data_IF_402039676116
#
_entry.id   IF_402039676116
#
_cell.length_a   1.000
_cell.length_b   1.000
_cell.length_c   1.000
_cell.angle_alpha   90.00
_cell.angle_beta   90.00
_cell.angle_gamma   90.00
#
_symmetry.space_group_name_H-M   'P 1'
#
loop_
_entity.id
_entity.type
_entity.pdbx_description
1 polymer ?
#
# COMPACT_ATOMS: atom_id res chain seq x y z
N UNK A 1 2.12 -54.57 -4.44
CA UNK A 1 2.54 -53.78 -3.62
C UNK A 1 2.26 -52.53 -4.28
N UNK A 2 0.99 -51.66 -4.46
CA UNK A 2 0.46 -50.95 -5.34
C UNK A 2 -0.36 -49.74 -4.42
N UNK A 3 -0.38 -50.22 -3.42
CA UNK A 3 -1.67 -49.60 -2.73
C UNK A 3 -1.46 -48.09 -1.94
N UNK A 4 -0.08 -48.21 -1.10
CA UNK A 4 0.06 -47.16 0.04
C UNK A 4 0.57 -45.79 -0.74
N UNK A 5 1.38 -45.61 -1.68
CA UNK A 5 1.94 -44.40 -2.39
C UNK A 5 0.84 -43.96 -3.27
N UNK A 6 -0.02 -44.46 -3.80
CA UNK A 6 -1.18 -43.74 -4.80
C UNK A 6 -2.35 -43.05 -3.83
N UNK A 7 -2.80 -43.95 -2.65
CA UNK A 7 -3.33 -43.09 -1.34
C UNK A 7 -3.08 -42.18 -0.26
N UNK A 8 -1.68 -42.03 -0.61
CA UNK A 8 -0.74 -41.02 -0.16
C UNK A 8 -0.74 -39.93 -0.98
N UNK A 9 -0.56 -40.14 -2.01
CA UNK A 9 -0.68 -38.77 -3.06
C UNK A 9 -2.19 -38.44 -3.43
N UNK A 10 -3.38 -38.92 -2.96
CA UNK A 10 -4.45 -38.57 -3.09
C UNK A 10 -4.90 -37.96 -2.10
N UNK A 11 -4.54 -38.24 -0.57
CA UNK A 11 -4.63 -37.91 0.78
C UNK A 11 -4.03 -36.38 0.54
N UNK A 12 -2.67 -36.22 -0.11
CA UNK A 12 -1.94 -34.94 -0.08
C UNK A 12 -2.51 -34.24 -1.03
N UNK A 13 -2.73 -34.58 -2.08
CA UNK A 13 -3.74 -33.43 -3.06
C UNK A 13 -5.01 -33.41 -2.88
N UNK A 14 -5.88 -33.86 -1.97
CA UNK A 14 -7.47 -33.42 -1.09
C UNK A 14 -6.67 -32.52 -0.15
N UNK A 15 -5.51 -32.85 0.25
CA UNK A 15 -5.31 -31.82 1.83
C UNK A 15 -4.61 -30.40 1.07
N UNK A 16 -4.15 -30.09 0.02
CA UNK A 16 -3.72 -29.75 -0.75
C UNK A 16 -4.81 -28.34 -1.31
N UNK A 17 -5.85 -29.11 -2.04
CA UNK A 17 -6.92 -28.64 -2.48
C UNK A 17 -7.84 -28.15 -1.21
N UNK A 18 -8.23 -28.76 -0.06
CA UNK A 18 -8.83 -28.28 1.06
C UNK A 18 -7.96 -26.84 1.68
N UNK A 19 -7.27 -26.65 1.12
CA UNK A 19 -6.87 -25.46 1.58
C UNK A 19 -6.13 -24.44 1.01
N UNK A 20 -6.64 -24.67 -0.62
CA UNK A 20 -7.02 -23.66 -1.23
C UNK A 20 -8.22 -22.92 -1.19
N UNK A 21 -9.41 -23.58 -0.35
CA UNK A 21 -10.82 -22.78 -0.60
C UNK A 21 -11.00 -21.85 0.48
N UNK A 22 -10.21 -20.68 1.04
CA UNK A 22 -10.93 -19.97 2.28
C UNK A 22 -9.49 -18.93 1.85
N UNK A 23 -9.17 -18.07 0.86
CA UNK A 23 -8.48 -16.85 0.62
C UNK A 23 -10.11 -15.75 0.39
N UNK A 24 -10.96 -15.35 1.37
CA UNK A 24 -11.44 -14.13 1.15
C UNK A 24 -10.82 -12.89 1.07
N UNK A 25 -10.21 -12.19 0.20
CA UNK A 25 -9.25 -11.08 0.31
C UNK A 25 -10.60 -10.37 0.07
N UNK A 26 -10.76 -9.14 1.16
CA UNK A 26 -11.85 -7.98 1.38
C UNK A 26 -10.65 -6.79 0.68
N UNK A 27 -9.64 -7.09 1.18
CA UNK A 27 -8.21 -6.08 0.51
C UNK A 27 -7.85 -6.24 -0.71
N UNK A 28 -7.68 -5.31 -1.90
CA UNK A 28 -7.09 -5.16 -2.88
C UNK A 28 -6.11 -3.46 -3.15
N UNK A 29 -4.88 -4.02 -3.26
CA UNK A 29 -4.40 -3.17 -4.33
C UNK A 29 -4.05 -2.73 -6.03
N UNK A 30 -4.59 -1.97 -6.35
CA UNK A 30 -4.49 -2.15 -8.09
C UNK A 30 -3.96 -0.28 -8.46
N UNK A 31 -3.02 -1.03 -9.26
CA UNK A 31 -3.05 0.42 -10.25
C UNK A 31 -3.90 1.22 -11.10
N UNK A 32 -4.45 2.42 -10.93
CA UNK A 32 -4.82 3.17 -12.07
C UNK A 32 -4.45 4.24 -12.37
N UNK A 33 -4.35 3.86 -14.17
CA UNK A 33 -3.72 4.80 -15.10
C UNK A 33 -4.19 6.03 -15.19
N UNK A 34 -3.12 6.90 -16.20
CA UNK A 34 -3.93 8.27 -16.27
C UNK A 34 -4.95 8.66 -16.82
N UNK A 35 -5.62 9.10 -16.67
CA UNK A 35 -7.18 10.01 -17.35
C UNK A 35 -7.77 8.63 -17.49
N UNK A 36 -7.79 7.63 -16.15
CA UNK A 36 -8.51 6.78 -16.52
C UNK A 36 -10.00 6.57 -15.44
N UNK A 37 -10.89 5.68 -15.08
CA UNK A 37 -11.80 5.96 -13.63
C UNK A 37 -11.91 3.72 -13.90
N UNK A 38 -11.69 3.90 -12.61
CA UNK A 38 -12.25 2.21 -12.43
C UNK A 38 -13.28 1.77 -11.07
N UNK A 39 -14.28 0.92 -11.61
CA UNK A 39 -14.92 0.71 -10.37
C UNK A 39 -14.87 -0.92 -10.09
N UNK A 40 -14.81 -0.63 -8.62
CA UNK A 40 -15.27 -1.74 -7.86
C UNK A 40 -16.70 -2.20 -7.54
N UNK A 41 -17.48 -3.34 -7.78
CA UNK A 41 -18.85 -3.58 -7.48
C UNK A 41 -18.88 -4.84 -5.73
N UNK A 42 -19.58 -4.48 -5.03
CA UNK A 42 -19.54 -5.42 -3.97
C UNK A 42 -21.01 -5.60 -4.03
N UNK A 43 -21.75 -6.32 -3.38
CA UNK A 43 -23.21 -6.63 -3.42
C UNK A 43 -23.37 -6.67 -1.46
N UNK A 44 -24.00 -5.59 -1.34
CA UNK A 44 -24.41 -5.71 0.52
C UNK A 44 -25.69 -6.08 0.53
N UNK A 45 -26.02 -6.74 1.95
CA UNK A 45 -27.00 -7.09 2.28
C UNK A 45 -28.01 -5.83 3.37
N UNK A 46 -29.44 -5.57 2.77
CA UNK A 46 -30.34 -5.07 4.04
C UNK A 46 -29.50 -5.02 5.59
N UNK A 47 -29.87 -3.32 6.07
CA UNK A 47 -28.91 -3.30 7.58
C UNK A 47 -27.83 -3.90 7.60
N UNK A 48 -27.01 -4.39 6.91
CA UNK A 48 -25.63 -4.69 7.11
C UNK A 48 -24.66 -2.86 7.46
N UNK A 49 -23.83 -3.31 8.28
CA UNK A 49 -22.79 -2.12 8.06
C UNK A 49 -21.70 -2.48 7.21
N UNK A 50 -21.40 -1.12 6.31
CA UNK A 50 -20.23 -1.51 5.21
C UNK A 50 -19.52 -0.58 5.83
N UNK A 51 -18.49 -0.56 4.95
CA UNK A 51 -17.03 0.57 5.05
C UNK A 51 -16.53 0.43 3.70
N UNK A 52 -16.29 1.98 3.20
CA UNK A 52 -15.29 1.87 2.10
C UNK A 52 -13.77 2.65 2.48
N UNK A 53 -12.70 2.27 2.70
CA UNK A 53 -11.81 2.31 2.89
C UNK A 53 -10.52 2.39 1.75
N UNK A 54 -9.86 3.14 1.82
CA UNK A 54 -9.02 3.81 1.12
C UNK A 54 -7.38 4.56 1.06
N UNK A 55 -6.70 4.15 0.32
CA UNK A 55 -5.40 4.92 0.79
C UNK A 55 -4.68 5.15 -0.73
N UNK A 56 -3.81 6.16 -0.91
CA UNK A 56 -3.10 6.35 -2.17
C UNK A 56 -1.76 6.27 -1.76
N UNK A 57 -1.21 5.16 -2.41
CA UNK A 57 0.35 4.62 -1.60
C UNK A 57 0.90 5.59 -2.60
N UNK A 58 1.28 5.66 -3.72
CA UNK A 58 1.73 6.47 -4.59
C UNK A 58 1.14 6.72 -5.67
N UNK A 59 2.06 7.86 -6.45
CA UNK A 59 1.55 8.76 -7.71
C UNK A 59 1.30 10.19 -7.50
N UNK A 60 1.68 10.68 -8.49
CA UNK A 60 1.48 12.76 -8.04
C UNK A 60 1.60 13.28 -6.85
N UNK A 61 0.16 13.66 -6.86
CA UNK A 61 0.41 14.21 -5.32
C UNK A 61 -0.40 13.17 -4.26
N UNK A 62 -0.51 12.38 -4.89
CA UNK A 62 -1.17 11.15 -4.02
C UNK A 62 -2.59 11.27 -3.28
N UNK A 63 -3.44 11.73 -4.66
CA UNK A 63 -4.72 12.34 -4.26
C UNK A 63 -5.26 11.32 -5.42
N UNK A 64 -6.68 11.39 -4.91
CA UNK A 64 -7.72 10.46 -6.02
C UNK A 64 -9.69 10.99 -5.94
N UNK A 65 -10.05 10.77 -6.79
CA UNK A 65 -11.88 11.11 -6.97
C UNK A 65 -12.27 9.86 -6.27
N UNK A 66 -13.06 9.46 -5.46
CA UNK A 66 -13.81 8.54 -5.40
C UNK A 66 -15.10 8.69 -5.06
N UNK A 67 -15.92 8.10 -5.67
CA UNK A 67 -17.78 8.41 -5.76
C UNK A 67 -18.23 6.79 -5.48
N UNK A 68 -18.80 6.60 -4.54
CA UNK A 68 -19.37 5.27 -4.02
C UNK A 68 -21.13 5.83 -4.19
N UNK A 69 -21.95 4.76 -5.51
CA UNK A 69 -23.13 4.67 -5.43
C UNK A 69 -23.76 2.99 -5.34
N UNK A 70 -24.89 3.77 -4.83
CA UNK A 70 -25.90 2.99 -4.28
C UNK A 70 -26.46 1.76 -5.47
N UNK A 71 -27.49 0.94 -5.18
CA UNK A 71 -28.13 0.10 -6.27
C UNK A 71 -29.06 0.61 -7.08
N UNK A 72 -29.64 1.92 -7.02
CA UNK A 72 -30.67 2.35 -7.41
C UNK A 72 -29.36 3.73 -7.95
N UNK A 73 -28.44 3.84 -8.63
CA UNK A 73 -27.38 4.84 -9.27
C UNK A 73 -26.84 6.39 -8.10
N UNK A 74 -27.86 6.17 -7.40
CA UNK A 74 -27.71 7.42 -5.66
C UNK A 74 -25.85 7.38 -5.44
N UNK A 75 -25.46 8.84 -5.61
CA UNK A 75 -24.27 8.99 -5.19
C UNK A 75 -24.63 8.72 -3.59
N UNK A 76 -24.13 7.97 -2.38
CA UNK A 76 -23.73 7.76 -1.47
C UNK A 76 -23.21 8.51 -0.86
N UNK A 77 -21.65 8.31 -1.36
CA UNK A 77 -20.57 9.03 -0.95
C UNK A 77 -19.88 9.59 -2.33
N UNK A 78 -18.95 10.83 -1.82
CA UNK A 78 -17.87 11.62 -2.71
C UNK A 78 -16.81 12.10 -2.13
N UNK A 79 -15.32 11.55 -2.56
CA UNK A 79 -14.63 12.60 -2.39
C UNK A 79 -13.71 13.08 -3.32
N UNK A 80 -13.36 14.02 -3.11
CA UNK A 80 -12.42 14.41 -4.19
C UNK A 80 -11.00 14.74 -3.67
N UNK A 81 -10.10 14.44 -4.67
CA UNK A 81 -8.72 14.46 -4.21
C UNK A 81 -8.31 14.42 -3.09
N UNK A 82 -9.11 13.02 -2.72
CA UNK A 82 -8.54 12.35 -1.57
C UNK A 82 -7.09 11.72 -1.31
N UNK A 83 -6.17 11.76 -0.65
CA UNK A 83 -5.33 10.85 0.07
C UNK A 83 -5.73 9.37 0.39
N UNK A 84 -6.34 9.80 1.74
CA UNK A 84 -6.98 8.62 2.49
C UNK A 84 -8.08 8.98 2.65
N UNK A 85 -9.40 7.90 3.14
CA UNK A 85 -10.77 8.22 3.54
C UNK A 85 -10.99 6.60 4.06
N UNK A 86 -11.44 6.85 5.31
CA UNK A 86 -12.58 5.31 5.39
C UNK A 86 -14.16 5.34 5.67
N UNK A 87 -14.79 5.41 5.26
CA UNK A 87 -16.16 5.49 5.04
C UNK A 87 -16.99 4.45 5.14
N UNK A 88 -17.95 4.85 6.63
CA UNK A 88 -18.79 3.50 7.34
C UNK A 88 -19.83 3.74 6.54
N UNK A 89 -20.85 3.05 6.52
CA UNK A 89 -22.56 3.79 6.87
C UNK A 89 -22.90 2.36 6.67
N UNK A 90 -24.63 2.17 6.92
CA UNK A 90 -25.56 1.61 6.77
C UNK A 90 -26.30 1.05 5.81
N UNK A 91 -26.28 -0.08 5.16
CA UNK A 91 -26.91 -0.22 3.97
C UNK A 91 -28.39 -0.28 4.18
N UNK A 92 -28.92 0.84 3.29
CA UNK A 92 -30.29 1.40 3.53
C UNK A 92 -31.27 0.30 2.47
N UNK A 93 -30.78 -0.12 1.29
CA UNK A 93 -30.91 -1.11 0.17
C UNK A 93 -30.08 -2.20 -0.28
N UNK A 94 -30.59 -3.11 0.39
CA UNK A 94 -30.03 -4.56 -0.52
C UNK A 94 -29.52 -4.33 -2.00
N UNK A 95 -28.60 -4.82 -2.54
CA UNK A 95 -28.21 -4.70 -4.11
C UNK A 95 -26.46 -4.27 -3.62
N UNK A 96 -26.13 -4.38 -5.25
CA UNK A 96 -24.71 -4.49 -5.94
C UNK A 96 -23.97 -2.48 -6.10
N UNK A 97 -23.53 -2.04 -4.95
CA UNK A 97 -22.85 -1.22 -4.85
C UNK A 97 -21.77 -0.82 -5.56
N UNK A 98 -21.35 0.75 -6.16
CA UNK A 98 -20.33 0.66 -6.83
C UNK A 98 -19.38 1.51 -6.32
N UNK A 99 -18.25 1.07 -5.75
CA UNK A 99 -17.11 2.29 -5.51
C UNK A 99 -16.31 2.33 -7.30
N UNK A 100 -16.00 3.59 -7.26
CA UNK A 100 -15.37 4.11 -8.54
C UNK A 100 -14.40 5.20 -8.10
N UNK A 101 -13.12 4.99 -8.67
CA UNK A 101 -11.52 5.85 -8.53
C UNK A 101 -11.73 6.11 -9.55
N UNK A 102 -11.44 8.24 -9.89
CA UNK A 102 -11.27 8.42 -10.70
C UNK A 102 -9.86 9.34 -10.73
N UNK A 103 -8.76 9.06 -11.54
CA UNK A 103 -7.43 9.93 -12.36
C UNK A 103 -7.39 10.36 -13.07
N UNK A 104 -8.87 10.95 -13.45
CA UNK A 104 -8.94 11.69 -15.18
C UNK A 104 -8.00 13.08 -15.31
N UNK A 105 -7.88 13.48 -13.69
CA UNK A 105 -7.06 14.94 -13.80
C UNK A 105 -5.21 14.78 -14.04
N UNK A 106 -5.10 13.76 -13.77
CA UNK A 106 -3.61 13.07 -13.91
C UNK A 106 -3.28 12.75 -15.25
N UNK A 107 -2.66 13.84 -15.93
CA UNK A 107 -2.24 13.41 -17.05
C UNK A 107 -0.76 13.00 -17.21
N UNK A 108 -0.20 12.14 -16.69
CA UNK A 108 1.03 11.74 -17.03
C UNK A 108 1.24 10.79 -15.53
N UNK A 109 0.69 10.39 -14.68
CA UNK A 109 1.09 9.59 -13.45
C UNK A 109 0.05 8.85 -13.27
N UNK A 110 0.58 7.26 -13.12
CA UNK A 110 -1.05 6.68 -12.31
C UNK A 110 -0.44 6.40 -11.00
N UNK A 111 -1.68 5.51 -10.23
CA UNK A 111 -1.62 5.92 -9.19
C UNK A 111 -1.66 4.23 -8.75
N UNK A 112 -0.85 4.20 -7.39
CA UNK A 112 -1.26 2.69 -6.84
C UNK A 112 -1.97 2.95 -5.54
N UNK A 113 -3.27 2.46 -5.72
CA UNK A 113 -4.64 3.16 -4.48
C UNK A 113 -4.90 1.98 -4.18
N UNK A 114 -4.82 1.35 -2.67
CA UNK A 114 -5.15 0.55 -1.51
C UNK A 114 -6.67 0.45 -1.60
N UNK A 115 -6.93 -0.44 -1.39
CA UNK A 115 -9.07 -0.22 -1.36
C UNK A 115 -9.70 -1.52 -0.29
N UNK A 116 -10.08 -1.12 0.49
CA UNK A 116 -11.25 -2.36 1.58
C UNK A 116 -12.69 -1.87 1.32
N UNK A 117 -13.45 -2.83 0.51
CA UNK A 117 -14.86 -2.27 0.50
C UNK A 117 -15.58 -3.86 0.90
N UNK A 118 -15.69 -4.19 2.23
CA UNK A 118 -16.79 -5.11 2.80
C UNK A 118 -17.56 -4.65 3.19
N UNK A 119 -18.26 -5.92 3.76
CA UNK A 119 -19.37 -6.19 4.39
C UNK A 119 -18.88 -6.35 5.88
N UNK A 120 -19.69 -5.54 6.98
CA UNK A 120 -18.98 -6.28 8.03
C UNK A 120 -19.83 -7.45 8.81
N UNK A 121 -20.61 -8.03 8.02
CA UNK A 121 -21.03 -9.23 8.33
C UNK A 121 -19.90 -10.76 7.86
N UNK A 122 -18.97 -10.46 8.67
CA UNK A 122 -17.79 -11.80 8.37
C UNK A 122 -19.05 -13.15 9.28
N UNK A 123 -19.12 -14.38 8.61
CA UNK A 123 -19.77 -15.33 9.20
C UNK A 123 -19.78 -15.39 10.20
N UNK A 124 -20.68 -15.90 11.12
CA UNK A 124 -20.33 -16.79 12.71
C UNK A 124 -19.32 -17.58 12.36
N UNK A 125 -18.15 -17.69 13.29
CA UNK A 125 -17.78 -18.86 13.44
C UNK A 125 -18.23 -20.46 13.44
N UNK A 126 -19.16 -20.30 13.96
CA UNK A 126 -20.01 -21.09 14.55
C UNK A 126 -21.57 -21.24 13.25
N UNK A 127 -21.49 -22.35 12.41
CA UNK A 127 -22.57 -23.14 12.00
C UNK A 127 -22.97 -23.88 13.21
N UNK A 128 -24.14 -23.66 14.01
CA UNK A 128 -24.68 -24.41 14.75
C UNK A 128 -26.09 -24.30 15.62
N UNK A 129 -27.25 -24.97 14.99
CA UNK A 129 -28.20 -25.65 16.06
C UNK A 129 -29.08 -24.30 16.65
N UNK A 130 -30.19 -24.14 16.40
CA UNK A 130 -31.35 -23.02 17.98
C UNK A 130 -31.09 -24.53 18.86
N UNK A 131 -30.26 -24.99 19.86
CA UNK A 131 -30.47 -24.97 21.01
C UNK A 131 -29.57 -24.20 21.96
N UNK A 132 -30.28 -24.10 23.18
CA UNK A 132 -29.71 -23.25 24.68
C UNK A 132 -29.20 -24.28 25.28
N UNK A 133 -27.69 -24.28 25.29
CA UNK A 133 -26.94 -25.12 26.04
C UNK A 133 -26.02 -24.54 26.25
N UNK A 134 -24.95 -24.65 27.25
CA UNK A 134 -23.77 -23.79 28.18
C UNK A 134 -22.95 -23.52 27.68
N UNK A 135 -22.82 -23.91 26.11
CA UNK A 135 -21.75 -23.54 25.05
C UNK A 135 -21.84 -21.80 24.94
N UNK A 136 -22.86 -21.15 24.98
CA UNK A 136 -22.88 -19.74 24.46
C UNK A 136 -21.74 -19.02 25.37
N UNK A 137 -21.67 -19.22 26.58
CA UNK A 137 -20.23 -18.08 27.28
C UNK A 137 -18.83 -18.68 26.88
N UNK A 138 -18.59 -19.41 25.87
CA UNK A 138 -17.38 -19.65 25.17
C UNK A 138 -17.65 -19.56 23.63
N UNK A 139 -18.84 -19.49 23.41
CA UNK A 139 -18.90 -18.65 21.90
C UNK A 139 -18.98 -17.33 21.82
N UNK A 140 -19.43 -16.72 22.96
CA UNK A 140 -19.63 -15.20 23.18
C UNK A 140 -17.91 -14.93 23.76
N UNK A 141 -17.22 -15.57 24.26
CA UNK A 141 -15.93 -15.42 24.77
C UNK A 141 -14.98 -15.35 23.14
N UNK A 142 -15.24 -16.60 22.48
CA UNK A 142 -14.19 -16.79 21.07
C UNK A 142 -14.93 -15.45 20.42
N UNK A 143 -16.28 -15.34 19.90
CA UNK A 143 -16.47 -13.66 19.00
C UNK A 143 -16.22 -12.56 19.73
N UNK A 144 -15.93 -12.09 21.06
CA UNK A 144 -14.92 -10.90 21.88
C UNK A 144 -13.59 -11.19 21.28
N UNK A 145 -13.09 -11.88 21.24
CA UNK A 145 -11.27 -12.53 21.10
C UNK A 145 -11.43 -12.04 19.38
N UNK A 146 -12.81 -12.66 18.40
CA UNK A 146 -12.28 -12.85 17.10
C UNK A 146 -12.63 -10.96 16.67
N UNK A 147 -13.35 -10.36 17.12
CA UNK A 147 -13.23 -8.97 17.37
C UNK A 147 -12.57 -8.17 17.30
N UNK A 148 -11.50 -8.65 18.51
CA UNK A 148 -10.82 -7.72 18.85
C UNK A 148 -9.45 -8.56 18.07
N UNK A 149 -9.15 -9.46 17.47
CA UNK A 149 -8.25 -9.58 16.70
C UNK A 149 -8.29 -9.05 15.30
N UNK A 150 -9.46 -9.08 14.94
CA UNK A 150 -9.82 -8.30 13.59
C UNK A 150 -9.32 -7.23 13.74
N UNK A 151 -9.54 -6.15 15.08
CA UNK A 151 -9.03 -5.00 14.97
C UNK A 151 -7.25 -5.09 14.81
N UNK A 152 -7.20 -5.61 15.72
CA UNK A 152 -5.46 -5.61 15.83
C UNK A 152 -4.96 -6.23 14.20
N UNK A 153 -5.62 -6.91 13.50
CA UNK A 153 -5.19 -7.30 11.87
C UNK A 153 -5.09 -5.83 11.18
N UNK A 154 -6.57 -5.06 11.56
CA UNK A 154 -6.76 -3.82 10.50
C UNK A 154 -5.70 -2.77 11.09
N UNK A 155 -4.97 -3.02 12.53
CA UNK A 155 -3.91 -1.80 12.61
C UNK A 155 -2.52 -2.56 12.19
N UNK A 156 -2.62 -3.88 11.77
CA UNK A 156 -1.39 -4.38 11.30
C UNK A 156 -1.03 -3.83 9.67
N UNK A 157 -2.14 -3.81 9.28
CA UNK A 157 -2.36 -3.76 7.63
C UNK A 157 -2.09 -2.29 7.50
N UNK A 158 -3.09 -1.11 8.58
CA UNK A 158 -2.85 0.14 8.14
C UNK A 158 -1.70 0.96 8.36
N UNK A 159 -0.65 0.12 9.26
CA UNK A 159 0.56 0.23 9.99
C UNK A 159 1.52 -0.31 9.09
N UNK A 160 1.78 -1.33 8.07
CA UNK A 160 2.37 -2.46 7.08
C UNK A 160 2.46 -0.89 5.82
N UNK A 161 1.04 -0.44 5.39
CA UNK A 161 0.98 0.27 4.34
C UNK A 161 1.53 1.55 4.61
N UNK A 162 2.22 2.15 5.33
CA UNK A 162 1.87 3.51 6.15
C UNK A 162 3.72 3.36 6.17
N UNK A 163 4.31 2.31 6.76
CA UNK A 163 5.64 1.73 6.78
C UNK A 163 5.88 1.80 5.38
N UNK A 164 5.39 1.16 4.42
CA UNK A 164 5.61 0.90 3.17
C UNK A 164 5.82 2.39 2.19
N UNK A 165 5.02 3.14 2.48
CA UNK A 165 4.61 4.36 1.81
C UNK A 165 5.91 5.52 2.53
N UNK A 166 5.93 5.12 3.51
CA UNK A 166 6.91 5.97 4.61
C UNK A 166 8.14 5.71 3.50
N UNK A 167 8.52 4.43 3.81
CA UNK A 167 9.90 3.70 3.24
C UNK A 167 10.01 3.92 1.51
N UNK A 168 9.43 4.33 1.09
CA UNK A 168 9.46 4.65 -0.50
C UNK A 168 9.62 5.79 -0.54
N UNK A 169 8.99 6.77 0.16
CA UNK A 169 9.28 8.08 0.22
C UNK A 169 10.23 8.49 1.02
N UNK A 170 11.45 7.77 1.64
CA UNK A 170 12.56 8.26 2.04
C UNK A 170 13.55 7.71 1.07
N UNK A 171 13.11 6.75 0.74
CA UNK A 171 13.66 5.94 -0.82
C UNK A 171 14.18 7.34 -1.94
N UNK A 172 13.47 7.43 -2.60
CA UNK A 172 13.54 8.64 -3.36
C UNK A 172 14.10 9.90 -2.92
N UNK A 173 13.64 10.31 -1.19
CA UNK A 173 14.10 11.39 -0.92
C UNK A 173 15.65 11.86 -0.77
N UNK A 174 16.33 9.82 -0.29
CA UNK A 174 17.57 9.77 -0.08
C UNK A 174 18.72 9.28 -1.24
N UNK A 175 17.72 9.42 -2.57
CA UNK A 175 18.75 9.28 -3.87
C UNK A 175 18.82 10.94 -4.59
N UNK A 176 17.85 11.33 -4.19
CA UNK A 176 17.93 12.74 -4.91
C UNK A 176 18.98 13.65 -3.59
N UNK A 177 18.80 13.67 -2.82
CA UNK A 177 19.84 13.96 -1.81
C UNK A 177 21.33 13.85 -1.78
N UNK A 178 21.21 12.51 -1.72
CA UNK A 178 22.69 11.83 -1.99
C UNK A 178 24.01 12.02 -3.26
N UNK A 179 22.71 12.39 -4.52
CA UNK A 179 22.94 12.73 -5.67
C UNK A 179 23.37 14.19 -5.47
N UNK A 180 22.22 15.28 -4.94
CA UNK A 180 23.48 16.24 -4.74
C UNK A 180 24.31 16.96 -3.85
N UNK A 181 24.50 16.20 -2.74
CA UNK A 181 25.42 15.64 -1.88
C UNK A 181 26.85 15.58 -2.33
N UNK A 182 26.98 14.87 -3.11
CA UNK A 182 28.28 13.95 -3.74
C UNK A 182 28.59 15.25 -5.00
N UNK A 183 27.88 15.64 -6.00
CA UNK A 183 27.92 16.72 -6.43
C UNK A 183 28.63 17.79 -5.21
N UNK A 184 27.90 18.52 -4.82
CA UNK A 184 28.39 19.60 -3.82
C UNK A 184 29.89 19.47 -3.36
N UNK A 185 30.42 18.04 -2.65
CA UNK A 185 31.42 17.79 -2.02
C UNK A 185 32.72 17.57 -3.33
N UNK A 186 32.14 17.62 -4.55
CA UNK A 186 33.18 17.51 -5.82
C UNK A 186 33.57 19.05 -6.08
N UNK A 187 32.26 20.11 -5.98
CA UNK A 187 32.88 21.32 -6.19
C UNK A 187 33.69 21.81 -5.10
N UNK A 188 33.54 21.51 -3.83
CA UNK A 188 34.60 21.78 -3.01
C UNK A 188 35.66 21.44 -3.12
N UNK A 189 36.25 20.04 -3.13
CA UNK A 189 37.16 19.60 -3.77
C UNK A 189 37.79 20.59 -4.80
N UNK A 190 37.25 20.88 -6.15
CA UNK A 190 38.02 21.65 -6.94
C UNK A 190 38.37 23.12 -6.58
N UNK A 191 37.70 23.46 -6.04
CA UNK A 191 37.41 25.01 -5.22
C UNK A 191 38.72 24.45 -5.00
N UNK A 192 39.03 24.03 -3.75
CA UNK A 192 40.20 23.80 -2.71
C UNK A 192 41.67 23.37 -3.43
N UNK A 193 41.40 22.69 -4.90
CA UNK A 193 42.87 22.62 -5.74
C UNK A 193 42.92 23.65 -6.36
N UNK A 194 41.88 24.43 -6.69
CA UNK A 194 42.65 25.61 -7.29
C UNK A 194 42.97 27.32 -6.97
N UNK A 195 42.40 26.98 -5.43
CA UNK A 195 42.92 28.41 -4.61
C UNK A 195 44.47 27.54 -4.54
N UNK A 196 44.61 26.12 -4.17
CA UNK A 196 46.66 25.89 -3.76
C UNK A 196 46.59 26.40 -5.13
N UNK A 197 46.72 25.48 -6.30
CA UNK A 197 47.31 25.90 -7.91
C UNK A 197 47.72 27.65 -7.81
N UNK A 198 46.38 28.49 -7.85
CA UNK A 198 46.45 29.67 -7.99
C UNK A 198 47.68 30.67 -7.15
N UNK A 199 47.10 30.20 -5.91
CA UNK A 199 48.42 30.41 -4.68
C UNK A 199 50.24 30.37 -4.72
N UNK A 200 50.33 28.53 -5.51
CA UNK A 200 51.32 28.25 -5.74
C UNK A 200 51.53 29.21 -7.38
N UNK A 201 50.91 30.00 -8.18
CA UNK A 201 51.13 30.54 -9.56
C UNK A 201 51.95 31.71 -8.86
N UNK A 202 51.70 32.38 -7.65
CA UNK A 202 51.67 33.73 -7.17
C UNK A 202 53.37 33.71 -6.79
N UNK A 203 54.14 32.49 -6.25
CA UNK A 203 55.34 31.69 -5.75
C UNK A 203 56.08 31.10 -7.25
N UNK A 204 56.33 31.65 -8.26
CA UNK A 204 57.16 30.98 -8.63
C UNK A 204 58.49 30.45 -8.41
N UNK A 205 58.87 29.81 -7.90
CA UNK A 205 60.50 29.46 -7.20
C UNK A 205 61.50 29.81 -8.70
N UNK A 206 61.69 30.78 -8.33
CA UNK A 206 62.82 30.73 -9.56
C UNK A 206 63.90 29.89 -9.19
N UNK A 207 64.13 29.00 -10.14
CA UNK A 207 65.73 28.00 -10.62
C UNK A 207 66.51 28.58 -10.56
N UNK A 208 67.52 29.20 -10.15
CA UNK A 208 68.93 29.85 -10.22
C UNK A 208 69.32 28.97 -11.05
N UNK A 209 69.93 28.81 -12.57
CA UNK A 209 70.51 28.28 -13.44
C UNK A 209 71.45 28.37 -12.97
N UNK A 210 71.95 27.00 -12.32
CA UNK A 210 73.47 26.29 -12.55
C UNK A 210 74.19 26.88 -13.71
N UNK A 211 74.29 28.12 -13.87
CA UNK A 211 75.98 28.57 -14.75
C UNK A 211 77.42 27.72 -15.08
N UNK A 212 77.22 26.58 -15.62
CA UNK A 212 78.55 25.86 -15.85
C UNK A 212 79.16 26.87 -16.90
N UNK A 213 80.21 27.51 -16.36
CA UNK A 213 81.52 28.39 -16.82
C UNK A 213 82.60 27.43 -16.37
N UNK A 214 83.26 27.03 -16.86
CA UNK A 214 83.86 26.81 -17.91
C UNK A 214 85.33 27.07 -17.84
N UNK A 215 86.26 26.82 -17.84
CA UNK A 215 87.88 27.75 -18.18
C UNK A 215 88.18 28.18 -16.74
#
# INVERSE_FOLDING_TARGET
>A
MFSKHNVLSIFIICHSAIVMTSIQAAELTFELPDKRKDCFYETLELNSKAHLEFQVISGGNYDVDVQLFGPSDESVYTGQKKQYDSYHFTVEKAGVYKACFSNEFSTFTHKLVYIDFSSGKEKPLVAGDDKPSVHSQLETSAMAIHESLKVVTDYQTHFRLNEASGRMFAEDLNDRVSLWSVLESVVIVIIGVSEVLVLRSFFPDRKHGTGTSGI
#
